data_IF_199622403439
#
_entry.id   IF_199622403439
#
_cell.length_a   1.000
_cell.length_b   1.000
_cell.length_c   1.000
_cell.angle_alpha   90.00
_cell.angle_beta   90.00
_cell.angle_gamma   90.00
#
_symmetry.space_group_name_H-M   'P 1'
#
loop_
_entity.id
_entity.type
_entity.pdbx_description
1 polymer ?
#
# COMPACT_ATOMS: atom_id res chain seq x y z
N UNK A 1 15.67 -4.94 25.61
CA UNK A 1 14.51 -4.51 26.22
C UNK A 1 14.57 -2.88 25.62
N UNK A 2 14.12 -2.29 25.22
CA UNK A 2 13.92 -0.72 24.54
C UNK A 2 13.83 0.25 25.72
N UNK A 3 14.30 1.52 26.16
CA UNK A 3 13.64 1.97 26.96
C UNK A 3 12.75 3.00 26.37
N UNK A 4 11.94 3.08 27.35
CA UNK A 4 10.58 3.73 26.82
C UNK A 4 11.23 5.42 26.44
N UNK A 5 10.41 6.27 25.56
CA UNK A 5 10.82 7.33 25.40
C UNK A 5 10.20 8.46 26.12
N UNK A 6 10.59 9.56 26.42
CA UNK A 6 10.07 10.82 26.99
C UNK A 6 8.53 10.78 26.83
N UNK A 7 7.42 11.16 27.18
CA UNK A 7 6.01 11.69 27.44
C UNK A 7 6.12 12.02 25.79
N UNK A 8 5.03 12.32 24.65
CA UNK A 8 5.11 12.42 23.79
C UNK A 8 6.20 12.43 22.95
N UNK A 9 7.03 11.49 23.13
CA UNK A 9 8.36 11.43 21.94
C UNK A 9 8.32 9.63 21.22
N UNK A 10 6.99 9.17 21.76
CA UNK A 10 6.98 7.44 21.31
C UNK A 10 7.45 7.19 19.77
N UNK A 11 7.21 8.76 18.92
CA UNK A 11 7.55 8.48 17.47
C UNK A 11 8.13 8.77 16.85
N UNK A 12 9.08 9.46 17.97
CA UNK A 12 10.73 10.05 17.31
C UNK A 12 11.73 8.68 17.60
N UNK A 13 12.01 8.93 15.95
CA UNK A 13 12.83 7.93 15.28
C UNK A 13 12.52 6.99 14.88
N UNK A 14 10.81 6.93 14.75
CA UNK A 14 10.54 5.44 14.16
C UNK A 14 9.73 5.76 12.94
N UNK A 15 10.88 4.65 11.99
CA UNK A 15 10.18 4.97 10.82
C UNK A 15 8.81 3.86 10.44
N UNK A 16 8.09 3.69 9.68
CA UNK A 16 7.59 3.42 9.06
C UNK A 16 7.98 2.15 8.48
N UNK A 17 7.23 0.55 8.04
CA UNK A 17 7.40 -0.04 7.58
C UNK A 17 7.79 -0.36 5.95
N UNK A 18 8.29 -0.25 5.15
CA UNK A 18 8.47 -0.24 3.69
C UNK A 18 9.79 -0.49 2.96
N UNK A 19 9.54 -0.95 2.10
CA UNK A 19 10.25 -1.72 0.94
C UNK A 19 10.26 -0.44 -0.42
N UNK A 20 11.37 -0.52 -0.71
CA UNK A 20 11.84 -0.50 -2.98
C UNK A 20 11.01 -1.36 -3.33
N UNK A 21 10.16 -0.61 -4.40
CA UNK A 21 10.10 -1.36 -5.16
C UNK A 21 9.19 -0.92 -6.51
N UNK A 22 8.31 -1.37 -6.51
CA UNK A 22 7.88 -1.14 -8.13
C UNK A 22 6.23 -1.08 -8.34
N UNK A 23 5.07 -0.70 -8.40
CA UNK A 23 4.03 -0.78 -8.69
C UNK A 23 3.76 -0.49 -9.93
N UNK A 24 2.97 -2.21 -10.38
CA UNK A 24 2.80 -2.57 -12.12
C UNK A 24 3.71 -3.08 -13.06
N UNK A 25 4.59 -2.18 -13.51
CA UNK A 25 5.66 -2.90 -14.41
C UNK A 25 6.92 -2.68 -14.30
N UNK A 26 8.05 -3.02 -14.02
CA UNK A 26 9.51 -2.83 -14.20
C UNK A 26 9.71 -1.18 -14.32
N UNK A 27 9.12 -1.05 -15.95
CA UNK A 27 8.96 0.58 -16.44
C UNK A 27 8.61 1.81 -15.50
N UNK A 28 7.92 1.29 -14.41
CA UNK A 28 7.39 2.21 -13.63
C UNK A 28 8.52 2.61 -12.40
N UNK A 29 8.45 4.32 -11.99
CA UNK A 29 8.97 4.52 -11.10
C UNK A 29 9.74 3.71 -10.09
N UNK A 30 10.22 3.39 -8.89
CA UNK A 30 11.38 3.05 -8.02
C UNK A 30 10.33 3.96 -7.29
N UNK A 31 9.55 3.52 -6.02
CA UNK A 31 8.68 4.10 -5.01
C UNK A 31 8.64 2.99 -3.43
N UNK A 32 8.75 3.86 -2.70
CA UNK A 32 8.54 3.63 -1.21
C UNK A 32 7.35 2.56 -0.47
N UNK A 33 7.18 1.38 -1.05
CA UNK A 33 6.12 1.14 -0.69
C UNK A 33 5.91 0.57 0.90
N UNK A 34 5.23 1.28 1.36
CA UNK A 34 4.95 1.06 2.87
C UNK A 34 3.77 0.05 3.02
N UNK A 35 4.14 -0.44 4.27
CA UNK A 35 3.46 -1.98 4.74
C UNK A 35 2.54 -0.98 5.76
N UNK A 36 1.68 -1.25 6.30
CA UNK A 36 0.45 -0.99 7.34
C UNK A 36 -0.32 -1.59 7.72
N UNK A 37 -0.04 -2.41 8.66
CA UNK A 37 -0.78 -2.99 9.14
C UNK A 37 -2.61 -2.94 10.25
N UNK A 38 -2.18 -1.33 10.18
CA UNK A 38 -3.29 -0.58 11.14
C UNK A 38 -3.88 -0.47 9.66
N UNK A 39 -3.88 -0.72 8.40
CA UNK A 39 -4.74 -0.34 7.73
C UNK A 39 -5.53 -2.47 6.89
N UNK A 40 -6.50 -2.26 7.32
CA UNK A 40 -7.75 -3.26 7.05
C UNK A 40 -7.87 -3.78 5.58
N UNK A 41 -7.48 -2.60 4.57
CA UNK A 41 -7.05 -2.96 2.95
C UNK A 41 -6.00 -2.18 2.78
N UNK A 42 -5.64 -2.82 1.18
CA UNK A 42 -4.32 -1.97 0.40
C UNK A 42 -5.23 -0.63 -0.52
N UNK A 43 -4.82 0.13 -0.52
CA UNK A 43 -4.86 1.44 -1.03
C UNK A 43 -3.89 2.28 -1.80
N UNK A 44 -4.36 2.52 -2.82
CA UNK A 44 -3.58 3.31 -3.67
C UNK A 44 -3.84 4.60 -4.29
N UNK A 45 -3.31 5.94 -4.47
CA UNK A 45 -3.22 7.12 -5.01
C UNK A 45 -4.11 7.09 -6.51
N UNK A 46 -5.24 7.65 -6.45
CA UNK A 46 -5.44 7.83 -7.90
C UNK A 46 -4.06 8.76 -8.67
N UNK A 47 -3.77 9.44 -8.28
CA UNK A 47 -2.86 10.46 -8.80
C UNK A 47 -1.75 9.59 -9.37
N UNK A 48 -1.08 8.58 -8.07
CA UNK A 48 -0.09 7.67 -8.87
C UNK A 48 -0.52 6.58 -10.00
N UNK A 49 -1.56 6.35 -9.83
CA UNK A 49 -2.22 5.17 -10.42
C UNK A 49 -2.46 5.72 -11.84
N UNK A 50 -2.72 7.01 -11.77
CA UNK A 50 -2.84 7.80 -13.26
C UNK A 50 -0.92 8.01 -13.84
N UNK A 51 -0.04 7.98 -12.75
CA UNK A 51 0.88 8.34 -13.51
C UNK A 51 1.72 7.20 -13.64
N UNK A 52 0.99 6.10 -14.00
CA UNK A 52 1.47 4.58 -13.95
C UNK A 52 1.90 4.57 -15.38
N UNK A 53 2.58 4.10 -16.76
CA UNK A 53 2.48 3.72 -17.71
C UNK A 53 1.94 2.68 -18.35
N UNK A 54 1.77 2.01 -17.60
CA UNK A 54 0.82 0.55 -17.88
C UNK A 54 -0.20 0.49 -16.35
N UNK A 55 -1.24 1.67 -16.76
CA UNK A 55 -2.40 1.92 -16.08
C UNK A 55 -3.16 0.84 -15.81
N UNK A 56 -3.60 -0.33 -14.84
CA UNK A 56 -4.77 -1.09 -14.51
C UNK A 56 -6.06 -0.61 -14.63
N UNK A 57 -7.05 -1.09 -15.06
CA UNK A 57 -8.59 -0.86 -15.17
C UNK A 57 -8.60 -0.73 -13.79
N UNK A 58 -9.89 -0.08 -13.77
CA UNK A 58 -10.31 0.70 -12.18
C UNK A 58 -11.58 -0.70 -12.69
N UNK A 59 -11.73 -1.35 -11.54
CA UNK A 59 -12.81 -2.32 -11.12
C UNK A 59 -14.25 -1.94 -10.30
N UNK A 60 -15.24 -2.28 -10.73
CA UNK A 60 -16.01 -2.43 -9.54
C UNK A 60 -16.44 -3.18 -8.39
N UNK A 61 -16.37 -3.70 -7.64
CA UNK A 61 -16.49 -4.54 -6.53
C UNK A 61 -17.09 -4.86 -5.31
N UNK A 62 -18.05 -5.88 -4.88
CA UNK A 62 -18.89 -6.10 -3.78
C UNK A 62 -18.23 -5.20 -2.37
N UNK A 63 -17.01 -4.94 -2.08
CA UNK A 63 -15.99 -4.31 -0.56
C UNK A 63 -16.41 -2.87 -1.22
N UNK A 64 -16.69 -1.86 -2.10
CA UNK A 64 -16.90 -0.76 -2.02
C UNK A 64 -18.08 -0.45 -1.87
N UNK A 65 -19.22 -1.56 -1.67
CA UNK A 65 -21.03 -1.31 -1.09
C UNK A 65 -20.67 -0.90 0.56
N UNK A 66 -19.51 -1.46 1.35
CA UNK A 66 -19.06 -1.63 2.61
C UNK A 66 -19.23 -0.26 3.11
N UNK A 67 -18.13 0.08 2.66
CA UNK A 67 -17.83 1.25 2.88
C UNK A 67 -18.24 2.89 2.82
N UNK A 68 -19.21 2.53 1.81
CA UNK A 68 -19.81 3.71 1.89
C UNK A 68 -20.84 3.77 2.94
N UNK A 69 -20.74 3.50 4.10
CA UNK A 69 -21.24 3.41 5.42
C UNK A 69 -20.66 3.81 6.70
N UNK A 70 -19.44 4.26 6.37
CA UNK A 70 -18.20 4.96 7.50
C UNK A 70 -17.66 6.36 7.71
N UNK A 71 -18.16 6.80 6.04
CA UNK A 71 -17.36 8.53 5.70
C UNK A 71 -18.03 8.67 4.60
N UNK A 72 -18.78 10.04 5.09
CA UNK A 72 -19.70 10.28 3.58
C UNK A 72 -19.01 11.06 3.06
N UNK A 73 -17.29 11.27 2.79
CA UNK A 73 -16.54 12.12 2.12
C UNK A 73 -15.58 11.73 1.53
N UNK A 74 -15.40 10.66 2.17
CA UNK A 74 -14.83 9.37 1.14
C UNK A 74 -14.88 8.94 -0.40
N UNK A 75 -14.87 9.74 -1.43
CA UNK A 75 -15.13 9.04 -2.97
C UNK A 75 -13.96 8.19 -3.13
N UNK A 76 -13.93 6.83 -2.93
CA UNK A 76 -13.70 5.50 -3.37
C UNK A 76 -13.85 5.43 -4.98
N UNK A 77 -12.99 5.37 -6.07
CA UNK A 77 -13.19 5.41 -7.47
C UNK A 77 -13.50 3.61 -7.91
N UNK A 78 -13.26 2.90 -7.13
CA UNK A 78 -13.14 1.61 -7.60
C UNK A 78 -11.86 1.30 -6.67
N UNK A 79 -11.43 -0.35 -7.25
CA UNK A 79 -10.32 -1.35 -6.94
C UNK A 79 -9.44 -1.34 -8.21
N UNK A 80 -8.38 -1.70 -7.84
CA UNK A 80 -7.60 -2.03 -9.04
C UNK A 80 -6.56 -3.31 -8.97
N UNK A 81 -6.07 -4.42 -9.61
CA UNK A 81 -5.45 -5.00 -9.63
C UNK A 81 -3.91 -4.90 -9.98
N UNK A 82 -2.94 -4.53 -9.27
CA UNK A 82 -1.97 -4.31 -9.69
C UNK A 82 -1.04 -5.07 -9.23
N UNK A 83 -0.09 -5.71 -9.99
CA UNK A 83 1.37 -5.88 -9.66
C UNK A 83 2.61 -5.16 -8.87
N UNK A 84 2.89 -5.86 -7.41
CA UNK A 84 3.81 -5.21 -6.76
C UNK A 84 5.31 -5.93 -6.89
N UNK A 85 6.33 -5.41 -7.42
CA UNK A 85 7.94 -6.03 -7.44
C UNK A 85 8.50 -5.33 -6.84
N UNK A 86 9.25 -6.04 -5.88
CA UNK A 86 10.13 -6.07 -5.18
C UNK A 86 11.67 -6.54 -5.16
N UNK A 87 12.45 -5.75 -5.07
CA UNK A 87 14.17 -6.20 -5.33
C UNK A 87 14.74 -6.95 -3.62
N UNK A 88 14.88 -8.28 -4.54
CA UNK A 88 15.77 -8.62 -3.18
C UNK A 88 17.21 -8.34 -2.64
N UNK A 89 17.66 -8.70 -2.16
CA UNK A 89 19.05 -8.17 -1.92
C UNK A 89 19.59 -9.30 -2.98
N UNK A 90 19.46 -10.54 -3.37
CA UNK A 90 20.48 -11.44 -4.66
C UNK A 90 19.68 -10.34 -6.00
N UNK A 91 19.60 -9.67 -6.15
CA UNK A 91 18.53 -9.06 -7.44
C UNK A 91 17.61 -9.61 -8.15
N UNK A 92 16.68 -10.93 -7.34
CA UNK A 92 15.93 -11.43 -7.54
C UNK A 92 14.74 -10.19 -7.53
N UNK A 93 13.54 -10.24 -8.54
CA UNK A 93 12.83 -9.40 -8.28
C UNK A 93 11.62 -10.69 -8.48
N UNK A 94 10.84 -10.09 -6.60
CA UNK A 94 9.48 -10.46 -6.35
C UNK A 94 8.59 -9.98 -6.96
N UNK A 95 7.89 -10.69 -7.66
CA UNK A 95 6.25 -10.33 -8.41
C UNK A 95 5.43 -10.86 -7.44
N UNK A 96 4.29 -9.97 -6.66
CA UNK A 96 3.07 -10.39 -6.21
C UNK A 96 1.53 -9.33 -6.47
N UNK A 97 0.79 -9.60 -6.25
CA UNK A 97 -0.22 -9.20 -6.46
C UNK A 97 -0.90 -8.54 -5.67
N UNK A 98 -1.54 -6.74 -5.63
CA UNK A 98 -2.26 -6.59 -4.77
C UNK A 98 -3.45 -6.08 -5.25
N UNK A 99 -4.70 -6.39 -4.75
CA UNK A 99 -6.11 -5.66 -5.00
C UNK A 99 -5.95 -4.27 -3.98
N UNK A 100 -6.08 -2.65 -4.63
CA UNK A 100 -5.79 -2.08 -3.65
C UNK A 100 -7.14 -1.10 -4.31
N UNK A 101 -7.52 -0.57 -3.26
CA UNK A 101 -8.73 0.77 -3.70
C UNK A 101 -7.98 2.14 -3.78
N UNK A 102 -9.15 3.00 -4.94
CA UNK A 102 -8.38 3.70 -5.33
C UNK A 102 -8.93 5.36 -4.93
N UNK A 103 -8.07 5.72 -3.93
CA UNK A 103 -7.99 7.21 -3.25
C UNK A 103 -7.69 8.58 -3.58
N UNK A 104 -8.52 9.41 -4.17
CA UNK A 104 -8.40 11.03 -4.39
C UNK A 104 -8.34 11.48 -3.18
N UNK A 105 -6.72 12.25 -3.96
CA UNK A 105 -5.89 13.04 -3.28
C UNK A 105 -4.93 12.26 -2.00
N UNK A 106 -4.90 11.21 -1.90
CA UNK A 106 -3.69 10.42 -1.08
C UNK A 106 -2.25 10.74 -1.40
N UNK A 107 -1.57 11.33 -0.24
CA UNK A 107 -0.10 11.77 -0.20
C UNK A 107 0.42 10.78 -0.75
N UNK A 108 0.28 9.69 -0.10
CA UNK A 108 1.34 8.66 -0.22
C UNK A 108 0.83 7.46 -1.44
N UNK A 109 1.73 6.93 -2.19
CA UNK A 109 1.26 6.65 -3.68
C UNK A 109 1.23 5.09 -3.50
N UNK A 110 0.96 4.41 -2.62
CA UNK A 110 0.62 3.03 -2.11
C UNK A 110 0.37 2.34 -0.98
N UNK A 111 -0.23 1.93 -0.22
CA UNK A 111 -0.17 1.80 1.06
C UNK A 111 -0.47 0.09 1.07
N UNK A 112 0.32 -0.92 1.18
CA UNK A 112 -0.11 -2.10 1.40
C UNK A 112 -0.49 -2.43 2.89
N UNK A 113 -2.04 -3.07 2.75
CA UNK A 113 -2.72 -2.90 4.02
C UNK A 113 -2.45 -4.53 4.99
N UNK A 114 -3.31 -4.54 5.72
CA UNK A 114 -3.19 -6.15 6.47
C UNK A 114 -3.75 -6.81 5.26
N UNK A 115 -4.19 -6.79 4.50
CA UNK A 115 -5.37 -7.54 3.74
C UNK A 115 -3.95 -8.14 2.64
N UNK A 116 -2.82 -7.56 2.27
CA UNK A 116 -2.17 -7.47 1.51
C UNK A 116 -0.59 -8.46 2.28
N UNK A 117 -0.32 -8.25 3.70
CA UNK A 117 0.27 -8.92 4.37
C UNK A 117 -0.19 -10.02 4.87
N UNK A 118 -1.22 -10.78 5.20
CA UNK A 118 -1.60 -11.60 5.41
C UNK A 118 -1.61 -13.07 4.36
N UNK A 119 -2.12 -12.06 2.29
CA UNK A 119 -1.95 -13.03 1.84
C UNK A 119 -0.82 -13.55 1.20
N UNK A 120 0.22 -12.76 1.68
CA UNK A 120 2.20 -13.20 1.44
C UNK A 120 2.58 -13.39 2.75
N UNK A 121 1.98 -13.62 3.76
CA UNK A 121 2.44 -14.31 5.29
C UNK A 121 3.78 -13.19 5.61
N UNK A 122 3.81 -11.86 5.28
CA UNK A 122 4.81 -10.38 5.79
C UNK A 122 4.48 -9.96 7.08
N UNK A 123 5.30 -9.99 7.48
CA UNK A 123 5.37 -9.94 9.27
C UNK A 123 6.80 -9.35 9.88
N UNK A 124 6.64 -8.73 10.77
CA UNK A 124 7.25 -8.69 11.57
C UNK A 124 8.12 -9.17 12.63
N UNK A 125 9.43 -9.97 12.78
CA UNK A 125 10.06 -10.64 13.51
C UNK A 125 11.13 -9.58 14.59
N UNK A 126 11.27 -9.64 15.90
CA UNK A 126 11.75 -8.72 16.62
C UNK A 126 12.90 -9.38 17.08
#
# INVERSE_FOLDING_TARGET
KAKPAAPGRASEGVSVMSVWGRAGSIRNSLIDLRLDSCADVTLISEEFLNSLKDKPPILQGIRMKLWQLTDKNCKLKGFVKIPILMTAEDGTIVETEAEAYVVPGMTVPILLGEDYQQTYEVSVSR
#
